data_IF_614498567982
#
_entry.id   IF_614498567982
#
_cell.length_a   1.000
_cell.length_b   1.000
_cell.length_c   1.000
_cell.angle_alpha   90.00
_cell.angle_beta   90.00
_cell.angle_gamma   90.00
#
_symmetry.space_group_name_H-M   'P 1'
#
loop_
_entity.id
_entity.type
_entity.pdbx_description
1 polymer ?
#
# COMPACT_ATOMS: atom_id res chain seq x y z
N UNK A 1 12.54 -2.38 20.13
CA UNK A 1 11.20 -3.30 20.37
C UNK A 1 10.45 -2.74 19.02
N UNK A 2 10.05 -3.39 17.74
CA UNK A 2 9.32 -3.05 16.56
C UNK A 2 7.85 -2.80 17.14
N UNK A 3 7.32 -1.87 16.84
CA UNK A 3 5.88 -1.28 17.29
C UNK A 3 5.23 -1.66 15.60
N UNK A 4 4.50 -2.56 16.16
CA UNK A 4 3.70 -2.95 14.72
C UNK A 4 2.70 -2.02 14.76
N UNK A 5 2.28 -1.19 13.51
CA UNK A 5 1.01 -0.56 13.31
C UNK A 5 0.28 -0.88 13.89
N UNK A 6 -0.48 -0.14 14.91
CA UNK A 6 -1.76 -0.49 15.44
C UNK A 6 -3.25 0.20 14.80
N UNK A 7 -3.84 -0.56 14.13
CA UNK A 7 -4.55 0.04 12.99
C UNK A 7 -6.06 -0.51 13.39
N UNK A 8 -6.89 0.25 14.02
CA UNK A 8 -8.46 -0.50 14.52
C UNK A 8 -8.85 -0.78 13.00
N UNK A 9 -9.32 -1.83 12.75
CA UNK A 9 -10.67 -1.91 11.19
C UNK A 9 -11.98 -2.42 11.62
N UNK A 10 -13.00 -1.32 11.52
CA UNK A 10 -14.34 -1.09 12.08
C UNK A 10 -14.73 -2.16 10.94
N UNK A 11 -15.03 -3.21 10.83
CA UNK A 11 -15.70 -4.19 9.22
C UNK A 11 -17.21 -4.31 10.02
N UNK A 12 -17.78 -4.21 11.41
CA UNK A 12 -19.42 -4.08 11.19
C UNK A 12 -19.98 -2.72 10.44
N UNK A 13 -21.02 -2.85 9.36
CA UNK A 13 -21.47 -1.52 8.39
C UNK A 13 -22.11 -0.76 9.18
N UNK A 14 -22.92 -1.24 10.60
CA UNK A 14 -24.13 -0.07 10.91
C UNK A 14 -23.03 0.91 12.52
N UNK A 15 -21.77 0.17 12.65
CA UNK A 15 -21.03 0.49 13.85
C UNK A 15 -21.05 2.43 13.76
N UNK A 16 -21.12 2.91 14.69
CA UNK A 16 -20.95 4.17 15.04
C UNK A 16 -19.36 4.37 16.11
N UNK A 17 -18.62 5.67 15.55
CA UNK A 17 -17.72 5.60 16.52
C UNK A 17 -17.21 6.67 17.02
N UNK A 18 -17.23 7.03 18.43
CA UNK A 18 -16.96 7.95 19.38
C UNK A 18 -16.10 8.33 20.40
N UNK A 19 -15.70 9.44 20.70
CA UNK A 19 -14.18 9.62 21.86
C UNK A 19 -15.13 9.47 22.88
N UNK A 20 -14.66 8.58 24.13
CA UNK A 20 -14.99 8.74 25.81
C UNK A 20 -13.62 8.79 26.23
N UNK A 21 -13.69 9.83 26.76
CA UNK A 21 -11.86 10.32 27.32
C UNK A 21 -11.12 10.18 26.17
N UNK A 22 -10.25 9.43 26.94
CA UNK A 22 -8.89 8.96 25.37
C UNK A 22 -9.18 7.90 24.79
N UNK A 23 -10.52 7.25 24.31
CA UNK A 23 -10.70 6.16 24.08
C UNK A 23 -11.89 5.99 23.41
N UNK A 24 -11.41 5.13 22.38
CA UNK A 24 -12.76 5.21 20.90
C UNK A 24 -13.53 4.01 21.40
N UNK A 25 -14.56 4.47 21.34
CA UNK A 25 -15.90 3.49 21.97
C UNK A 25 -16.40 3.35 20.21
N UNK A 26 -16.62 1.71 20.46
CA UNK A 26 -17.06 1.41 19.13
C UNK A 26 -18.74 0.87 19.63
N UNK A 27 -19.87 1.37 18.50
CA UNK A 27 -21.46 0.97 19.52
C UNK A 27 -21.73 1.05 18.03
N UNK A 28 -23.07 0.08 17.82
CA UNK A 28 -24.38 -0.24 17.07
C UNK A 28 -25.12 -0.46 17.54
N UNK A 29 -25.61 0.58 17.32
CA UNK A 29 -26.83 1.15 18.32
C UNK A 29 -26.80 1.47 19.61
N UNK A 30 -26.95 1.13 20.89
CA UNK A 30 -26.92 1.07 22.17
C UNK A 30 -26.09 0.16 22.74
N UNK A 31 -25.83 -0.84 21.96
CA UNK A 31 -24.73 -1.92 22.25
C UNK A 31 -23.22 -1.71 21.58
N UNK A 32 -22.00 -1.47 22.43
CA UNK A 32 -20.59 -1.47 23.02
C UNK A 32 -19.99 -2.42 22.40
N UNK A 33 -19.79 -2.73 21.15
CA UNK A 33 -18.76 -3.28 20.25
C UNK A 33 -17.27 -3.64 21.46
N UNK A 34 -16.77 -2.62 21.29
CA UNK A 34 -15.40 -2.28 21.86
C UNK A 34 -15.03 -0.93 22.39
N UNK A 35 -13.80 -1.26 23.32
CA UNK A 35 -13.45 0.02 23.74
C UNK A 35 -11.81 0.37 22.90
N UNK A 36 -11.12 0.99 22.50
CA UNK A 36 -9.41 1.36 22.28
C UNK A 36 -8.67 2.15 22.96
N UNK A 37 -7.88 2.43 23.53
CA UNK A 37 -7.44 3.58 23.79
C UNK A 37 -6.67 3.96 22.87
N UNK A 38 -7.04 5.46 22.69
CA UNK A 38 -6.36 6.10 21.60
C UNK A 38 -4.90 6.35 21.55
N UNK A 39 -4.42 6.46 22.58
CA UNK A 39 -2.41 6.17 22.21
C UNK A 39 -2.05 5.20 22.18
N UNK A 40 -2.82 3.69 21.95
CA UNK A 40 -2.29 2.47 21.36
C UNK A 40 -2.66 2.49 19.54
N UNK A 41 -3.34 3.36 19.17
CA UNK A 41 -3.66 3.83 17.59
C UNK A 41 -2.76 4.48 16.92
N UNK A 42 -2.31 4.04 15.77
CA UNK A 42 -1.72 5.02 14.57
C UNK A 42 -3.07 5.21 13.43
N UNK A 43 -3.67 4.18 12.98
CA UNK A 43 -4.58 4.36 12.18
C UNK A 43 -6.06 3.81 12.72
N UNK A 44 -7.11 4.64 12.07
CA UNK A 44 -8.64 3.73 12.07
C UNK A 44 -9.22 3.63 10.70
N UNK A 45 -9.33 2.78 10.22
CA UNK A 45 -10.52 2.45 9.09
C UNK A 45 -11.71 1.74 9.54
N UNK A 46 -12.52 2.89 8.94
CA UNK A 46 -13.90 2.43 9.18
C UNK A 46 -14.88 2.17 7.92
N UNK A 47 -15.38 0.94 7.80
CA UNK A 47 -15.95 0.24 6.39
C UNK A 47 -17.75 0.20 7.04
N UNK A 48 -17.89 1.56 7.76
CA UNK A 48 -19.54 1.54 7.74
C UNK A 48 -19.64 2.87 7.73
N UNK A 49 -21.09 3.29 7.59
CA UNK A 49 -22.00 4.43 7.09
C UNK A 49 -22.61 5.70 8.18
N UNK A 50 -22.35 4.82 9.26
CA UNK A 50 -22.85 6.06 10.43
C UNK A 50 -21.84 7.12 10.72
N UNK A 51 -20.36 6.24 10.60
CA UNK A 51 -19.52 7.49 10.57
C UNK A 51 -18.79 7.41 11.73
N UNK A 52 -18.42 8.79 12.11
CA UNK A 52 -17.63 8.83 13.46
C UNK A 52 -18.07 10.42 13.80
N UNK A 53 -17.75 10.26 15.54
CA UNK A 53 -18.53 11.67 16.37
C UNK A 53 -17.04 12.66 15.71
N UNK A 54 -17.47 13.90 15.91
CA UNK A 54 -16.95 15.37 15.73
C UNK A 54 -15.35 15.33 16.34
N UNK A 55 -15.49 14.82 17.69
CA UNK A 55 -14.83 15.26 18.96
C UNK A 55 -13.80 13.93 18.76
N UNK A 56 -14.26 12.59 17.72
CA UNK A 56 -13.08 11.80 17.65
C UNK A 56 -12.17 12.05 16.47
N UNK A 57 -13.06 12.96 15.61
CA UNK A 57 -12.21 13.28 13.82
C UNK A 57 -10.86 14.12 14.42
N UNK A 58 -11.81 15.34 15.02
CA UNK A 58 -10.76 16.04 16.15
C UNK A 58 -9.24 15.32 17.09
N UNK A 59 -9.80 14.70 18.09
CA UNK A 59 -8.77 13.87 18.33
C UNK A 59 -7.94 13.37 17.78
N UNK A 60 -8.05 12.58 16.70
CA UNK A 60 -7.97 11.79 15.27
C UNK A 60 -6.48 12.73 15.03
N UNK A 61 -7.14 14.03 14.58
CA UNK A 61 -6.04 15.33 13.70
C UNK A 61 -5.20 15.48 14.81
N UNK A 62 -5.55 15.47 15.72
CA UNK A 62 -4.54 16.19 17.07
C UNK A 62 -3.27 15.56 17.45
N UNK A 63 -3.83 14.30 16.99
CA UNK A 63 -2.82 13.13 17.27
C UNK A 63 -1.81 12.39 15.79
N UNK A 64 -2.13 12.85 15.10
CA UNK A 64 -1.60 12.61 14.02
C UNK A 64 -2.28 11.09 13.93
N UNK A 65 -3.27 10.53 14.53
CA UNK A 65 -4.11 9.17 13.99
C UNK A 65 -5.18 9.45 12.88
N UNK A 66 -4.56 8.44 11.33
CA UNK A 66 -5.55 8.20 10.45
C UNK A 66 -6.67 7.90 10.31
N UNK A 67 -7.49 9.11 10.12
CA UNK A 67 -8.89 8.61 9.93
C UNK A 67 -9.56 7.97 8.95
N UNK A 68 -9.45 6.78 8.19
CA UNK A 68 -10.26 7.10 6.63
C UNK A 68 -11.78 5.92 6.57
N UNK A 69 -12.25 6.36 5.55
CA UNK A 69 -13.93 5.38 5.52
C UNK A 69 -13.72 4.92 4.05
N UNK A 70 -14.18 3.84 4.32
CA UNK A 70 -14.02 2.72 2.81
C UNK A 70 -15.47 2.32 2.64
N UNK A 71 -15.93 1.96 1.53
CA UNK A 71 -17.25 1.10 1.29
C UNK A 71 -17.15 -0.01 1.78
N UNK A 72 -18.00 -0.76 1.51
CA UNK A 72 -18.17 -2.53 2.51
C UNK A 72 -17.02 -3.76 1.85
N UNK A 73 -16.68 -2.77 0.26
CA UNK A 73 -16.10 -3.55 -0.03
C UNK A 73 -14.82 -2.77 -0.82
N UNK A 74 -14.27 -2.07 0.00
CA UNK A 74 -12.87 -2.12 0.21
C UNK A 74 -12.53 -0.27 -0.92
N UNK A 75 -13.91 0.17 -1.43
CA UNK A 75 -13.88 1.65 -2.11
C UNK A 75 -13.39 2.64 -1.29
N UNK A 76 -12.26 3.32 -1.24
CA UNK A 76 -12.59 4.59 -0.67
C UNK A 76 -12.90 5.87 -0.77
N UNK A 77 -13.96 6.22 0.21
CA UNK A 77 -15.02 7.14 0.39
C UNK A 77 -14.35 8.33 0.45
N UNK A 78 -13.97 8.34 2.08
CA UNK A 78 -13.21 9.84 2.03
C UNK A 78 -12.21 9.47 3.45
N UNK A 79 -11.16 10.81 4.19
CA UNK A 79 -10.56 10.68 5.33
C UNK A 79 -10.28 12.00 5.86
N UNK A 80 -10.65 11.50 6.83
CA UNK A 80 -10.05 12.96 7.76
C UNK A 80 -8.72 13.70 8.18
N UNK A 81 -8.78 15.14 7.41
CA UNK A 81 -7.37 15.73 7.30
C UNK A 81 -7.74 16.98 8.26
N UNK A 82 -6.63 16.99 9.37
CA UNK A 82 -6.67 18.07 9.80
C UNK A 82 -5.95 19.44 9.60
N UNK A 83 -5.80 20.97 10.13
CA UNK A 83 -5.18 21.79 9.44
C UNK A 83 -3.71 21.25 8.69
N UNK A 84 -3.58 22.32 7.11
CA UNK A 84 -2.05 21.52 6.47
C UNK A 84 -1.27 22.08 7.61
N UNK A 85 -0.32 20.94 7.77
CA UNK A 85 0.56 20.79 8.68
C UNK A 85 1.96 21.26 8.07
N UNK A 86 3.33 21.09 8.21
CA UNK A 86 4.43 21.11 7.91
C UNK A 86 5.02 22.23 7.02
N UNK A 87 6.46 21.59 6.61
CA UNK A 87 7.17 22.77 6.29
C UNK A 87 6.76 23.54 4.77
N UNK A 88 6.03 24.62 4.85
CA UNK A 88 5.59 24.94 3.69
C UNK A 88 6.96 25.26 2.45
N UNK A 89 8.12 25.29 2.77
CA UNK A 89 9.57 25.34 2.03
C UNK A 89 9.92 23.72 2.00
N UNK A 90 9.67 22.81 2.51
CA UNK A 90 9.65 21.55 2.14
C UNK A 90 8.49 21.02 0.63
N UNK A 91 7.52 21.98 0.70
CA UNK A 91 6.36 21.88 -0.04
C UNK A 91 7.04 22.41 -1.78
N UNK A 92 7.53 23.62 -1.26
CA UNK A 92 7.69 24.13 -2.35
C UNK A 92 8.69 23.56 -3.04
N UNK A 93 9.74 23.03 -2.25
CA UNK A 93 10.97 22.13 -3.00
C UNK A 93 10.70 21.15 -3.57
N UNK A 94 9.41 20.57 -2.97
CA UNK A 94 9.15 19.41 -3.66
C UNK A 94 8.43 19.35 -4.82
N UNK A 95 7.66 20.42 -5.15
CA UNK A 95 7.17 21.19 -6.69
C UNK A 95 8.47 21.81 -7.53
N UNK A 96 9.02 22.10 -7.03
CA UNK A 96 10.00 22.45 -7.93
C UNK A 96 11.23 21.11 -8.45
N UNK A 97 11.24 20.63 -7.25
CA UNK A 97 12.19 19.47 -7.89
C UNK A 97 11.50 18.35 -9.01
N UNK A 98 9.81 18.24 -8.89
CA UNK A 98 9.24 17.48 -9.50
C UNK A 98 8.72 18.21 -10.77
N UNK A 99 8.75 19.56 -11.28
CA UNK A 99 8.96 20.15 -12.23
C UNK A 99 9.78 20.06 -13.48
N UNK A 100 10.92 19.35 -12.57
CA UNK A 100 12.52 19.66 -13.43
C UNK A 100 12.62 17.69 -13.14
N UNK A 101 12.73 17.00 -14.61
CA UNK A 101 12.86 16.38 -14.60
C UNK A 101 14.36 15.69 -14.41
N UNK A 102 15.02 16.15 -14.33
CA UNK A 102 16.62 15.73 -14.15
C UNK A 102 17.17 15.87 -12.40
N UNK A 103 16.53 16.85 -11.58
CA UNK A 103 15.99 16.78 -10.20
C UNK A 103 14.98 15.64 -9.44
N UNK A 104 14.17 15.15 -10.06
CA UNK A 104 13.26 14.45 -9.95
C UNK A 104 14.14 12.47 -10.18
N UNK A 105 15.09 13.02 -11.38
CA UNK A 105 15.52 11.42 -11.85
C UNK A 105 16.22 10.54 -10.65
N UNK A 106 17.05 11.48 -9.58
CA UNK A 106 18.04 10.67 -8.57
C UNK A 106 17.07 9.74 -7.49
N UNK A 107 16.23 10.89 -7.45
CA UNK A 107 14.81 10.49 -6.36
C UNK A 107 13.83 9.47 -6.64
N UNK A 108 13.53 9.18 -8.47
CA UNK A 108 13.07 8.11 -8.76
C UNK A 108 14.10 6.64 -9.44
N UNK A 109 14.94 7.26 -9.10
CA UNK A 109 15.95 6.17 -8.97
C UNK A 109 16.12 5.40 -7.97
N UNK A 110 16.12 5.96 -6.45
CA UNK A 110 16.19 5.70 -5.29
C UNK A 110 14.70 4.74 -4.82
N UNK A 111 13.83 4.89 -5.60
CA UNK A 111 12.76 4.33 -5.17
C UNK A 111 12.00 3.18 -6.27
N UNK A 112 12.72 3.15 -7.29
CA UNK A 112 12.73 2.20 -8.17
C UNK A 112 13.46 0.84 -7.49
N UNK A 113 14.79 1.93 -7.24
CA UNK A 113 16.01 0.52 -6.53
C UNK A 113 14.97 -0.05 -5.01
N UNK A 114 14.52 0.35 -4.29
CA UNK A 114 14.17 -0.02 -3.09
C UNK A 114 12.55 -1.08 -3.85
N UNK A 115 12.35 -0.86 -4.94
CA UNK A 115 10.80 -2.26 -5.37
C UNK A 115 11.68 -3.36 -5.53
N UNK A 116 12.31 -2.60 -6.58
CA UNK A 116 13.33 -4.18 -7.18
C UNK A 116 14.15 -4.60 -6.20
N UNK A 117 14.76 -4.61 -5.59
CA UNK A 117 15.68 -4.66 -4.00
C UNK A 117 14.84 -5.80 -3.04
N UNK A 118 13.45 -5.11 -3.14
CA UNK A 118 12.21 -5.87 -2.04
C UNK A 118 11.76 -7.06 -3.46
N UNK A 119 11.30 -6.72 -4.36
CA UNK A 119 10.85 -7.73 -5.22
C UNK A 119 12.01 -9.20 -5.47
N UNK A 120 13.40 -8.90 -5.19
CA UNK A 120 14.32 -9.58 -5.61
C UNK A 120 14.08 -10.39 -3.94
N UNK A 121 14.40 -10.12 -3.03
CA UNK A 121 14.28 -10.64 -1.62
C UNK A 121 13.18 -11.45 -1.76
N UNK A 122 12.03 -10.64 -2.01
CA UNK A 122 10.91 -11.79 -1.65
C UNK A 122 11.23 -12.88 -2.58
N UNK A 123 11.61 -12.95 -3.84
CA UNK A 123 11.54 -14.23 -4.62
C UNK A 123 12.74 -14.95 -3.72
N UNK A 124 13.54 -14.73 -3.39
CA UNK A 124 14.74 -15.32 -3.06
C UNK A 124 14.59 -15.84 -1.47
N UNK A 125 13.56 -15.23 -0.85
CA UNK A 125 12.75 -15.57 0.69
C UNK A 125 12.01 -16.90 0.12
N UNK A 126 11.44 -16.81 -0.90
CA UNK A 126 10.27 -18.28 -0.98
C UNK A 126 11.54 -19.00 -1.84
N UNK A 127 12.23 -19.09 -2.50
CA UNK A 127 12.79 -19.93 -3.08
C UNK A 127 13.70 -20.63 -1.71
N UNK A 128 14.24 -20.06 -0.66
CA UNK A 128 14.91 -20.58 0.57
C UNK A 128 14.04 -21.55 1.14
N UNK A 129 12.86 -20.87 1.59
CA UNK A 129 11.95 -21.01 2.00
C UNK A 129 11.19 -22.85 1.61
N UNK A 130 11.24 -22.42 0.60
CA UNK A 130 9.79 -23.62 -0.12
C UNK A 130 10.53 -24.08 -1.60
N UNK A 131 12.01 -24.87 -1.35
CA UNK A 131 12.59 -25.11 -2.61
C UNK A 131 12.05 -25.95 -2.83
N UNK A 132 11.01 -26.86 -1.94
CA UNK A 132 10.29 -28.34 -2.92
C UNK A 132 8.99 -28.19 -3.90
N UNK A 133 8.66 -26.80 -3.92
CA UNK A 133 7.50 -26.28 -4.36
C UNK A 133 7.27 -25.68 -5.09
N UNK A 134 8.08 -25.03 -5.30
CA UNK A 134 9.28 -23.86 -6.82
C UNK A 134 9.48 -24.77 -8.21
N UNK A 135 9.52 -24.18 -9.09
CA UNK A 135 10.58 -24.41 -10.14
C UNK A 135 11.75 -23.39 -10.03
N UNK A 136 12.64 -23.93 -9.59
CA UNK A 136 13.84 -23.19 -8.80
C UNK A 136 14.68 -22.77 -9.77
N UNK A 137 14.47 -23.29 -11.01
CA UNK A 137 15.20 -22.80 -12.37
C UNK A 137 14.72 -21.37 -12.79
N UNK A 138 13.04 -21.26 -13.22
CA UNK A 138 12.37 -19.96 -13.65
C UNK A 138 12.61 -19.20 -12.53
N UNK A 139 12.38 -19.24 -11.19
CA UNK A 139 12.48 -18.22 -10.36
C UNK A 139 13.90 -17.84 -9.87
N UNK A 140 14.96 -18.87 -10.38
CA UNK A 140 16.56 -18.34 -10.30
C UNK A 140 16.81 -17.23 -11.55
N UNK A 141 16.00 -17.63 -12.78
CA UNK A 141 15.90 -17.06 -13.50
C UNK A 141 15.39 -15.32 -13.78
N UNK A 142 14.32 -15.48 -13.20
CA UNK A 142 13.61 -14.58 -12.38
C UNK A 142 14.09 -13.24 -11.56
N UNK A 143 15.26 -13.71 -10.48
CA UNK A 143 15.73 -13.47 -9.83
C UNK A 143 17.28 -12.67 -10.31
N UNK A 144 17.79 -13.47 -11.32
CA UNK A 144 18.84 -12.68 -12.22
C UNK A 144 18.78 -11.66 -12.93
N UNK A 145 17.14 -11.68 -13.63
CA UNK A 145 16.85 -10.58 -14.47
C UNK A 145 16.70 -9.15 -13.23
N UNK A 146 16.15 -9.67 -12.44
CA UNK A 146 16.10 -8.48 -11.47
C UNK A 146 17.34 -7.87 -11.26
N UNK A 147 18.33 -8.45 -10.46
CA UNK A 147 19.18 -7.91 -10.75
C UNK A 147 20.11 -7.51 -11.43
N UNK A 148 20.34 -7.89 -12.81
CA UNK A 148 20.68 -7.19 -13.87
C UNK A 148 19.97 -5.92 -13.70
N UNK A 149 19.11 -5.83 -13.97
CA UNK A 149 17.62 -4.61 -14.06
C UNK A 149 18.32 -3.52 -12.43
N UNK A 150 18.96 -3.84 -11.55
CA UNK A 150 19.27 -3.48 -10.04
C UNK A 150 20.60 -2.46 -10.72
N UNK A 151 21.30 -3.63 -11.50
CA UNK A 151 22.57 -3.14 -11.95
C UNK A 151 22.68 -2.01 -12.78
N UNK A 152 21.53 -1.62 -13.57
CA UNK A 152 21.30 -1.03 -14.87
C UNK A 152 20.83 0.57 -14.11
N UNK A 153 19.91 0.59 -13.07
CA UNK A 153 19.23 1.48 -13.07
C UNK A 153 20.13 2.93 -12.31
N UNK A 154 21.41 2.67 -11.79
CA UNK A 154 22.76 3.73 -12.20
C UNK A 154 22.74 4.79 -13.12
N UNK A 155 23.12 4.03 -14.36
CA UNK A 155 23.35 4.11 -15.70
C UNK A 155 21.90 4.85 -16.56
N UNK A 156 20.78 4.80 -16.08
CA UNK A 156 19.55 5.38 -16.35
C UNK A 156 19.69 6.69 -17.22
N UNK A 157 19.79 7.11 -17.70
CA UNK A 157 19.68 8.58 -18.68
C UNK A 157 18.32 9.41 -17.93
N UNK A 158 17.47 8.67 -17.71
CA UNK A 158 15.50 9.48 -18.03
C UNK A 158 14.80 8.74 -17.67
N UNK A 159 13.69 8.90 -17.79
CA UNK A 159 12.48 8.35 -16.46
C UNK A 159 11.75 7.29 -17.97
N UNK A 160 12.35 7.69 -18.89
CA UNK A 160 11.41 6.31 -20.08
C UNK A 160 12.49 5.42 -20.28
N UNK A 161 14.12 5.62 -19.75
CA UNK A 161 14.85 4.13 -19.11
C UNK A 161 14.63 3.78 -18.19
N UNK A 162 14.21 4.17 -17.05
CA UNK A 162 13.46 3.79 -15.55
C UNK A 162 12.47 2.99 -16.15
N UNK A 163 11.69 3.24 -16.79
CA UNK A 163 10.27 2.61 -17.12
C UNK A 163 10.34 1.65 -17.99
N UNK A 164 11.57 1.42 -18.77
CA UNK A 164 11.73 0.02 -19.33
C UNK A 164 12.55 -1.07 -18.76
N UNK A 165 13.33 -0.86 -17.55
CA UNK A 165 14.02 -1.45 -16.40
C UNK A 165 12.90 -1.68 -15.65
N UNK A 166 12.12 -0.85 -15.51
CA UNK A 166 11.39 -1.65 -14.47
C UNK A 166 9.64 -2.28 -15.02
N UNK A 167 9.78 -1.84 -16.33
CA UNK A 167 9.09 -2.94 -16.85
C UNK A 167 9.36 -4.58 -17.00
N UNK A 168 10.73 -4.65 -17.47
CA UNK A 168 11.62 -6.00 -17.90
C UNK A 168 11.46 -6.23 -16.42
N UNK A 169 11.70 -5.88 -15.34
CA UNK A 169 11.95 -6.81 -14.12
C UNK A 169 10.67 -6.64 -13.39
N UNK A 170 9.61 -6.20 -14.05
CA UNK A 170 7.85 -6.35 -13.07
C UNK A 170 7.67 -7.56 -14.27
N UNK A 171 7.97 -7.90 -15.34
CA UNK A 171 7.76 -9.11 -15.97
C UNK A 171 8.42 -10.02 -16.02
N UNK A 172 9.66 -10.31 -15.32
CA UNK A 172 10.18 -11.37 -14.35
C UNK A 172 9.28 -11.69 -13.19
N UNK A 173 9.52 -10.66 -12.55
CA UNK A 173 8.40 -11.08 -10.96
C UNK A 173 7.15 -11.66 -11.58
N UNK A 174 6.85 -11.21 -12.28
CA UNK A 174 4.93 -11.66 -12.83
C UNK A 174 4.98 -13.25 -13.04
N UNK A 175 6.29 -13.14 -14.23
CA UNK A 175 6.11 -14.46 -14.57
C UNK A 175 6.10 -15.67 -13.47
N UNK A 176 6.44 -15.61 -12.31
CA UNK A 176 7.21 -16.66 -11.48
C UNK A 176 5.94 -16.64 -9.98
N UNK A 177 5.73 -15.77 -10.54
CA UNK A 177 4.62 -15.07 -9.18
C UNK A 177 3.15 -15.98 -9.00
N UNK A 178 2.64 -16.75 -9.90
CA UNK A 178 1.91 -17.89 -9.53
C UNK A 178 2.53 -18.98 -8.52
N UNK A 179 3.63 -19.38 -8.97
CA UNK A 179 4.37 -20.03 -7.89
C UNK A 179 4.38 -20.05 -6.36
N UNK A 180 4.04 -18.34 -5.90
CA UNK A 180 4.40 -18.13 -4.73
C UNK A 180 2.91 -18.02 -3.99
N UNK A 181 1.98 -18.99 -4.70
CA UNK A 181 0.65 -19.11 -4.20
C UNK A 181 0.70 -20.40 -3.88
N UNK A 182 0.92 -20.59 -2.29
CA UNK A 182 1.49 -21.74 -1.52
C UNK A 182 0.39 -22.49 -1.18
N UNK A 183 -0.73 -22.10 -1.01
CA UNK A 183 -1.95 -22.79 -0.03
C UNK A 183 -3.07 -22.50 -1.40
N UNK A 184 -4.22 -23.47 -1.46
CA UNK A 184 -5.22 -23.38 -2.75
C UNK A 184 -5.43 -22.93 -3.62
N UNK A 185 -4.09 -22.93 -4.61
CA UNK A 185 -3.44 -22.61 -5.94
C UNK A 185 -4.44 -22.72 -6.86
N UNK A 186 -5.68 -23.86 -6.87
CA UNK A 186 -6.75 -24.00 -7.51
C UNK A 186 -7.80 -23.20 -7.68
N UNK A 187 -8.30 -22.23 -6.30
CA UNK A 187 -8.70 -21.80 -5.71
C UNK A 187 -8.45 -20.48 -6.07
N UNK A 188 -7.46 -19.94 -6.11
CA UNK A 188 -6.76 -18.27 -6.14
C UNK A 188 -5.90 -18.54 -7.73
N UNK A 189 -6.58 -19.05 -8.63
CA UNK A 189 -5.34 -18.32 -9.89
C UNK A 189 -5.20 -17.38 -10.42
N UNK A 190 -3.69 -17.02 -10.70
CA UNK A 190 -3.58 -15.70 -11.08
C UNK A 190 -2.63 -15.89 -12.25
N UNK A 191 -3.30 -15.29 -13.94
CA UNK A 191 -3.00 -15.34 -15.21
C UNK A 191 -1.88 -14.31 -15.21
N UNK A 192 -1.87 -12.82 -14.31
CA UNK A 192 -1.36 -11.85 -14.30
C UNK A 192 -1.63 -11.04 -13.93
N UNK A 193 -1.25 -9.35 -13.90
CA UNK A 193 -1.55 -8.58 -12.98
C UNK A 193 -2.66 -7.57 -13.80
N UNK A 194 -3.31 -8.00 -13.48
CA UNK A 194 -5.14 -7.22 -13.65
C UNK A 194 -5.77 -6.01 -12.88
N UNK A 195 -5.79 -4.63 -13.20
CA UNK A 195 -5.98 -4.02 -11.93
C UNK A 195 -7.38 -3.62 -11.99
N UNK A 196 -7.71 -3.23 -12.88
CA UNK A 196 -9.19 -2.25 -13.10
C UNK A 196 -9.90 -3.26 -14.43
N UNK A 197 -10.94 -3.98 -14.29
CA UNK A 197 -11.05 -4.71 -12.88
C UNK A 197 -10.18 -5.78 -12.57
N UNK A 198 -10.30 -6.29 -11.43
CA UNK A 198 -9.61 -7.36 -11.03
C UNK A 198 -9.92 -8.54 -11.61
N UNK A 199 -9.30 -9.10 -12.11
CA UNK A 199 -9.93 -10.06 -13.01
C UNK A 199 -9.57 -11.95 -11.94
N UNK A 200 -9.11 -11.94 -11.01
CA UNK A 200 -9.29 -13.12 -9.88
C UNK A 200 -9.42 -12.52 -8.48
N UNK A 201 -9.26 -13.39 -7.65
CA UNK A 201 -9.16 -12.94 -6.51
C UNK A 201 -7.81 -12.76 -5.84
N UNK A 202 -6.92 -12.57 -6.25
CA UNK A 202 -5.28 -12.69 -5.92
C UNK A 202 -5.11 -11.32 -6.32
N UNK A 203 -5.91 -10.88 -7.63
CA UNK A 203 -5.60 -9.12 -8.00
C UNK A 203 -6.55 -8.19 -7.13
N UNK A 204 -7.85 -9.03 -6.76
CA UNK A 204 -8.79 -8.26 -6.32
C UNK A 204 -8.51 -7.61 -4.66
N UNK A 205 -7.58 -9.38 -3.89
CA UNK A 205 -6.77 -8.79 -2.48
C UNK A 205 -5.85 -7.98 -2.67
N UNK A 206 -4.80 -8.33 -3.61
CA UNK A 206 -3.42 -7.23 -4.20
C UNK A 206 -4.31 -5.35 -3.94
N UNK A 207 -5.29 -5.98 -4.96
CA UNK A 207 -5.80 -3.80 -5.44
C UNK A 207 -6.57 -3.76 -4.19
N UNK A 208 -7.06 -4.62 -3.33
CA UNK A 208 -7.55 -3.62 -1.38
C UNK A 208 -6.70 -3.64 -0.77
N UNK A 209 -5.63 -4.45 -0.82
CA UNK A 209 -4.33 -4.20 0.32
C UNK A 209 -3.45 -2.61 -0.47
N UNK A 210 -3.49 -2.46 -1.33
CA UNK A 210 -2.68 -1.44 -2.05
C UNK A 210 -3.65 -0.01 -2.13
N UNK A 211 -5.07 -0.36 -2.04
CA UNK A 211 -5.68 0.59 -1.44
C UNK A 211 -6.05 1.18 -0.18
N UNK A 212 -5.85 0.21 0.69
CA UNK A 212 -5.41 0.68 1.95
C UNK A 212 -4.19 1.22 2.35
N UNK A 213 -3.26 0.66 1.68
CA UNK A 213 -1.61 0.97 1.67
C UNK A 213 -1.20 2.70 1.18
N UNK A 214 -2.10 2.90 0.34
CA UNK A 214 -2.02 4.33 -0.60
C UNK A 214 -2.86 5.20 -0.06
N UNK A 215 -3.21 4.73 0.54
CA UNK A 215 -3.93 5.85 1.72
C UNK A 215 -3.56 6.38 2.94
N UNK A 216 -2.64 5.21 3.49
CA UNK A 216 -1.92 5.29 4.88
C UNK A 216 -0.46 6.10 4.66
N UNK A 217 -0.12 5.74 3.37
CA UNK A 217 1.20 6.67 2.53
C UNK A 217 0.66 8.30 2.51
N UNK A 218 -0.67 8.62 1.68
CA UNK A 218 -1.18 9.87 1.56
C UNK A 218 -1.36 10.92 2.43
N UNK A 219 -1.77 10.10 4.04
CA UNK A 219 -1.86 10.60 5.01
C UNK A 219 -1.05 10.80 5.69
N UNK A 220 0.66 9.95 5.13
CA UNK A 220 1.61 9.91 6.26
C UNK A 220 2.31 10.95 5.92
N UNK A 221 2.12 11.34 3.99
CA UNK A 221 2.83 12.43 3.37
C UNK A 221 2.03 13.93 3.73
N UNK A 222 0.78 13.61 4.01
CA UNK A 222 0.26 15.15 4.27
C UNK A 222 0.37 15.61 5.67
N UNK A 223 0.92 14.79 6.69
CA UNK A 223 1.24 15.11 8.25
C UNK A 223 2.48 15.36 8.23
N UNK A 224 3.53 15.86 7.37
CA UNK A 224 4.71 15.91 7.14
C UNK A 224 4.64 16.97 6.24
N UNK A 225 3.73 17.18 5.74
CA UNK A 225 3.63 18.44 4.95
C UNK A 225 3.85 18.40 3.18
N UNK A 226 4.01 17.09 3.06
CA UNK A 226 4.03 16.70 1.37
C UNK A 226 2.86 16.57 0.82
N UNK A 227 3.04 16.89 -0.46
CA UNK A 227 1.60 16.96 -1.04
C UNK A 227 1.51 15.19 -2.42
N UNK A 228 0.61 14.55 -1.45
CA UNK A 228 1.07 12.79 -1.73
C UNK A 228 0.63 13.22 -3.70
N UNK A 229 0.01 14.39 -4.84
CA UNK A 229 -0.36 14.31 -5.57
C UNK A 229 0.84 14.50 -6.46
N UNK A 230 2.03 15.09 -5.82
CA UNK A 230 2.91 15.47 -6.52
C UNK A 230 4.27 14.77 -6.28
N UNK A 231 4.09 13.34 -7.26
CA UNK A 231 5.73 12.55 -7.57
C UNK A 231 6.64 12.80 -8.09
N UNK A 232 7.65 11.76 -8.42
CA UNK A 232 8.85 12.05 -8.47
C UNK A 232 9.12 10.73 -9.98
N UNK A 233 8.43 9.52 -10.12
CA UNK A 233 8.37 8.75 -10.77
C UNK A 233 7.53 8.22 -12.03
N UNK A 234 6.12 8.56 -10.67
CA UNK A 234 4.71 8.47 -11.60
C UNK A 234 4.56 10.26 -12.23
N UNK A 235 3.94 10.10 -13.69
CA UNK A 235 3.81 11.53 -13.99
C UNK A 235 2.25 11.89 -13.50
N UNK A 236 2.41 13.06 -13.32
CA UNK A 236 1.14 13.58 -12.57
C UNK A 236 -0.04 13.87 -13.45
N UNK A 237 -1.15 13.21 -12.88
CA UNK A 237 -2.16 13.62 -13.34
C UNK A 237 -3.40 13.47 -12.80
N UNK A 238 -4.29 14.40 -13.47
CA UNK A 238 -5.66 14.72 -12.15
C UNK A 238 -6.09 13.35 -11.30
N UNK A 239 -6.12 13.69 -10.32
CA UNK A 239 -6.99 12.88 -9.03
C UNK A 239 -6.18 11.41 -8.79
N UNK A 240 -4.89 11.30 -8.87
CA UNK A 240 -3.79 10.87 -8.66
C UNK A 240 -2.82 11.04 -7.89
N UNK A 241 -2.85 9.88 -6.93
CA UNK A 241 -2.05 10.76 -5.63
C UNK A 241 -0.44 9.94 -6.10
N UNK A 242 0.60 10.63 -6.93
CA UNK A 242 1.60 10.23 -7.79
C UNK A 242 2.80 9.61 -6.71
N UNK A 243 2.55 10.55 -5.44
CA UNK A 243 4.01 10.45 -4.36
C UNK A 243 3.86 9.69 -3.70
N UNK A 244 1.95 9.34 -3.16
CA UNK A 244 1.42 7.84 -2.70
C UNK A 244 2.22 6.60 -3.44
N UNK A 245 1.71 6.64 -4.61
CA UNK A 245 2.29 6.04 -5.75
C UNK A 245 3.39 5.13 -5.55
N UNK A 246 4.28 6.08 -5.70
CA UNK A 246 5.56 5.75 -5.82
C UNK A 246 6.43 5.39 -4.57
N UNK A 247 5.77 5.89 -3.34
CA UNK A 247 6.30 5.34 -2.32
C UNK A 247 5.94 4.02 -1.74
N UNK A 248 4.71 3.69 -2.70
CA UNK A 248 4.06 2.36 -2.46
C UNK A 248 4.97 1.44 -2.93
N UNK A 249 5.49 1.76 -4.32
CA UNK A 249 6.36 0.87 -4.85
C UNK A 249 7.24 0.09 -4.53
N UNK A 250 7.65 0.73 -3.11
CA UNK A 250 8.72 0.08 -2.21
C UNK A 250 8.23 -0.80 -1.33
N UNK A 251 6.47 -0.95 -1.24
CA UNK A 251 6.37 -1.44 -0.06
C UNK A 251 5.54 -3.21 -1.00
N UNK A 252 5.80 -3.69 -1.78
CA UNK A 252 5.33 -4.80 -2.51
C UNK A 252 5.50 -6.17 -1.79
N UNK A 253 6.54 -5.98 -1.64
CA UNK A 253 6.62 -7.44 -0.79
C UNK A 253 6.45 -8.03 0.56
N UNK A 254 6.21 -7.03 1.48
CA UNK A 254 5.41 -7.23 2.86
C UNK A 254 3.82 -7.47 2.45
N UNK A 255 3.29 -6.70 1.70
CA UNK A 255 1.83 -6.77 1.44
C UNK A 255 1.33 -8.24 0.43
N UNK A 256 2.36 -8.37 -0.54
CA UNK A 256 2.44 -9.72 -1.34
C UNK A 256 2.33 -11.07 -0.37
N UNK A 257 3.48 -11.36 0.55
CA UNK A 257 3.42 -12.24 1.30
C UNK A 257 2.28 -12.25 2.48
N UNK A 258 1.40 -11.16 3.16
CA UNK A 258 0.17 -11.40 3.51
C UNK A 258 -0.58 -11.97 2.74
N UNK A 259 -0.69 -11.42 1.72
CA UNK A 259 -1.89 -11.57 0.61
C UNK A 259 -2.03 -13.34 0.45
N UNK A 260 -0.48 -13.21 0.29
CA UNK A 260 -0.38 -14.68 0.06
C UNK A 260 -0.60 -15.96 1.03
N UNK A 261 0.18 -15.83 2.40
CA UNK A 261 -0.56 -16.23 3.54
C UNK A 261 -1.89 -16.32 3.79
N UNK A 262 -3.00 -15.37 3.40
CA UNK A 262 -4.14 -15.12 4.04
C UNK A 262 -5.33 -15.78 2.43
N UNK A 263 -4.34 -16.68 1.58
CA UNK A 263 -5.17 -16.94 0.79
C UNK A 263 -5.95 -18.03 1.37
N UNK A 264 -6.93 -17.81 1.91
CA UNK A 264 -8.71 -19.23 2.43
C UNK A 264 -9.24 -18.89 1.70
N UNK A 265 -10.14 -20.29 1.56
CA UNK A 265 -11.55 -20.09 0.93
C UNK A 265 -12.39 -18.97 1.38
N UNK A 266 -11.93 -19.09 2.85
CA UNK A 266 -13.41 -18.07 3.26
C UNK A 266 -12.79 -16.79 3.06
N UNK A 267 -11.75 -16.11 2.78
CA UNK A 267 -11.40 -14.65 2.41
C UNK A 267 -11.93 -14.29 0.41
N UNK A 268 -12.38 -15.67 0.07
CA UNK A 268 -12.58 -15.39 -0.84
C UNK A 268 -14.60 -15.22 -1.19
N UNK A 269 -14.73 -15.04 0.02
CA UNK A 269 -16.38 -15.00 0.38
C UNK A 269 -16.52 -13.54 0.76
N UNK A 270 -15.40 -12.99 1.28
CA UNK A 270 -15.00 -11.58 1.14
C UNK A 270 -15.46 -10.31 0.51
N UNK A 271 -14.29 -11.32 -0.77
CA UNK A 271 -14.28 -10.07 -1.98
C UNK A 271 -15.61 -10.46 -3.14
N UNK A 272 -16.22 -10.95 -3.13
CA UNK A 272 -17.45 -11.57 -4.11
C UNK A 272 -18.96 -10.60 -3.08
#
# INVERSE_FOLDING_TARGET
MKRLQNTLYVTTPEAYLSLDGETVVVRNDDDVLGRVPLHNLEAIVSFGYRGVSPALMRACTERNIGLCFLSRHGRFLARVSGPVQGNVLLRTEQYRTADDRKRALPIAKMLLTGKLYNSRWLLEHFRRDHPQRLDLTAVGAGIDQIKSSLRLLPEAADHDMLRGIEGSAAKAYFSVFPQLILRNAQDFPFSGRSRRPPLDPVNAMLSFAYTLLGNEIAGALESVGLDPAVGFLHTLRPGRASLALDLLEELPAGVVKRVLKNARPETRRLIN
#
